data_IF_252768523106
#
_entry.id   IF_252768523106
#
_cell.length_a   1.000
_cell.length_b   1.000
_cell.length_c   1.000
_cell.angle_alpha   90.00
_cell.angle_beta   90.00
_cell.angle_gamma   90.00
#
_symmetry.space_group_name_H-M   'P 1'
#
loop_
_entity.id
_entity.type
_entity.pdbx_description
1 polymer ?
#
# COMPACT_ATOMS: atom_id res chain seq x y z
N UNK A 1 5.48 -21.82 -50.34
CA UNK A 1 6.41 -20.33 -49.98
C UNK A 1 5.77 -19.46 -50.95
N UNK A 2 5.03 -18.53 -49.42
CA UNK A 2 4.86 -18.70 -47.98
C UNK A 2 3.91 -17.67 -47.64
N UNK A 3 3.60 -18.55 -46.71
CA UNK A 3 2.45 -17.79 -45.64
C UNK A 3 3.26 -16.55 -45.09
N UNK A 4 2.10 -15.91 -44.77
CA UNK A 4 2.67 -13.95 -44.34
C UNK A 4 2.84 -14.49 -42.50
N UNK A 5 3.22 -14.33 -42.21
CA UNK A 5 3.82 -14.38 -40.86
C UNK A 5 3.11 -13.22 -40.21
N UNK A 6 1.82 -13.71 -39.90
CA UNK A 6 1.07 -12.03 -39.25
C UNK A 6 1.95 -12.08 -37.56
N UNK A 7 2.62 -11.06 -37.87
CA UNK A 7 3.52 -10.62 -36.41
C UNK A 7 2.23 -9.56 -35.45
N UNK A 8 1.03 -10.25 -35.27
CA UNK A 8 0.91 -9.84 -33.72
C UNK A 8 1.38 -10.17 -32.47
N UNK A 9 2.12 -9.62 -32.31
CA UNK A 9 2.49 -9.11 -31.10
C UNK A 9 1.54 -9.28 -30.06
N UNK A 10 1.12 -10.20 -29.49
CA UNK A 10 0.33 -10.33 -28.51
C UNK A 10 1.30 -9.60 -27.43
N UNK A 11 0.66 -8.29 -27.17
CA UNK A 11 0.99 -7.53 -26.32
C UNK A 11 0.10 -8.19 -25.08
N UNK A 12 0.44 -8.79 -23.96
CA UNK A 12 -0.05 -8.70 -22.71
C UNK A 12 -1.29 -7.26 -22.27
N UNK A 13 -2.42 -7.51 -22.42
CA UNK A 13 -3.26 -6.21 -21.93
C UNK A 13 -2.17 -5.85 -20.67
N UNK A 14 -1.90 -4.68 -20.39
CA UNK A 14 -1.81 -4.17 -19.69
C UNK A 14 -2.01 -4.05 -18.30
N UNK A 15 -2.27 -4.17 -17.18
CA UNK A 15 -3.33 -3.97 -16.82
C UNK A 15 -3.54 -2.92 -16.32
N UNK A 16 -4.80 -1.50 -16.64
CA UNK A 16 -4.68 -0.59 -16.91
C UNK A 16 -4.28 0.04 -15.23
N UNK A 17 -4.45 -0.61 -14.08
CA UNK A 17 -4.05 -0.21 -12.21
C UNK A 17 -2.66 -0.37 -12.50
N UNK A 18 -1.82 -1.13 -12.98
CA UNK A 18 -0.61 -1.17 -13.53
C UNK A 18 -0.26 0.15 -13.84
N UNK A 19 -0.64 0.48 -14.72
CA UNK A 19 -0.63 1.43 -15.87
C UNK A 19 -0.69 2.96 -15.00
N UNK A 20 -1.51 3.34 -14.28
CA UNK A 20 -2.30 4.38 -13.92
C UNK A 20 -0.63 4.35 -12.79
N UNK A 21 -0.93 3.46 -11.20
CA UNK A 21 0.46 3.52 -10.69
C UNK A 21 1.82 4.38 -11.23
N UNK A 22 2.33 3.40 -12.18
CA UNK A 22 3.76 3.85 -12.62
C UNK A 22 3.15 4.98 -13.64
N UNK A 23 2.40 6.08 -14.41
CA UNK A 23 2.32 7.20 -14.90
C UNK A 23 1.76 7.81 -13.46
N UNK A 24 1.39 7.51 -12.30
CA UNK A 24 1.24 8.70 -11.26
C UNK A 24 2.68 8.88 -9.84
N UNK A 25 3.30 7.82 -10.26
CA UNK A 25 4.48 7.85 -9.32
C UNK A 25 5.75 8.67 -10.20
N UNK A 26 5.73 8.49 -12.05
CA UNK A 26 6.29 9.09 -12.44
C UNK A 26 6.24 10.82 -12.76
N UNK A 27 4.81 11.30 -12.50
CA UNK A 27 4.13 12.61 -12.01
C UNK A 27 4.71 12.65 -10.45
N UNK A 28 4.37 12.25 -9.86
CA UNK A 28 5.06 12.92 -8.19
C UNK A 28 6.16 12.79 -8.44
N UNK A 29 7.32 12.00 -8.47
CA UNK A 29 8.67 12.45 -8.89
C UNK A 29 8.85 13.79 -9.51
N UNK A 30 8.78 13.97 -10.87
CA UNK A 30 8.26 15.87 -11.35
C UNK A 30 8.06 16.46 -10.70
N UNK A 31 7.30 16.81 -9.85
CA UNK A 31 6.66 17.72 -9.14
C UNK A 31 7.46 17.40 -7.45
N UNK A 32 7.92 16.48 -6.98
CA UNK A 32 8.72 16.40 -6.05
C UNK A 32 10.07 17.25 -6.26
N UNK A 33 10.50 17.49 -8.01
CA UNK A 33 11.85 17.64 -8.56
C UNK A 33 11.49 19.61 -7.88
N UNK A 34 10.56 19.98 -7.86
CA UNK A 34 10.04 21.47 -8.19
C UNK A 34 9.51 21.43 -6.55
N UNK A 35 8.95 20.72 -5.56
CA UNK A 35 8.23 21.28 -4.29
C UNK A 35 8.71 20.19 -3.50
N UNK A 36 8.60 20.47 -2.21
CA UNK A 36 8.73 19.38 -1.56
C UNK A 36 7.99 19.07 -0.67
N UNK A 37 7.33 17.42 -0.79
CA UNK A 37 6.20 16.99 -0.11
C UNK A 37 6.55 16.73 1.18
N UNK A 38 5.44 16.80 1.76
CA UNK A 38 5.04 16.10 2.98
C UNK A 38 4.28 14.83 3.13
N UNK A 39 4.40 13.87 4.14
CA UNK A 39 3.97 12.27 4.04
C UNK A 39 2.80 12.21 3.50
N UNK A 40 1.70 13.33 4.28
CA UNK A 40 0.73 13.46 3.53
C UNK A 40 0.15 13.29 1.95
N UNK A 41 0.80 14.14 1.86
CA UNK A 41 0.52 15.08 0.14
C UNK A 41 1.21 14.39 -0.43
N UNK A 42 2.20 13.13 -0.40
CA UNK A 42 3.06 12.00 -1.32
C UNK A 42 1.83 11.17 -1.10
N UNK A 43 1.54 10.50 -0.05
CA UNK A 43 0.72 9.81 0.08
C UNK A 43 -0.63 9.56 -0.93
N UNK A 44 -1.42 11.10 -0.64
CA UNK A 44 -2.52 11.62 -1.32
C UNK A 44 -2.44 11.13 -3.04
N UNK A 45 -1.12 12.44 -3.47
CA UNK A 45 -1.26 12.42 -4.27
C UNK A 45 -0.94 10.91 -5.44
N UNK A 46 0.20 9.60 -4.94
CA UNK A 46 0.03 8.43 -5.36
C UNK A 46 -1.41 8.10 -5.43
N UNK A 47 -2.29 7.99 -4.19
CA UNK A 47 -3.45 7.38 -4.05
C UNK A 47 -4.62 7.65 -5.24
N UNK A 48 -4.87 9.44 -4.70
CA UNK A 48 -5.58 10.20 -5.74
C UNK A 48 -5.19 10.16 -7.14
N UNK A 49 -4.17 9.94 -7.80
CA UNK A 49 -3.62 10.18 -9.21
C UNK A 49 -3.60 8.90 -9.61
N UNK A 50 -3.60 7.92 -8.78
CA UNK A 50 -3.72 6.02 -9.62
C UNK A 50 -5.07 6.07 -9.41
N UNK A 51 -5.90 6.59 -8.39
CA UNK A 51 -7.39 6.61 -8.68
C UNK A 51 -8.01 7.11 -9.75
N UNK A 52 -7.25 8.36 -10.64
CA UNK A 52 -8.29 9.32 -11.38
C UNK A 52 -7.99 8.27 -12.74
N UNK A 53 -5.84 8.08 -12.67
CA UNK A 53 -5.90 7.77 -13.96
C UNK A 53 -6.10 6.36 -14.84
N UNK A 54 -6.44 4.93 -13.39
CA UNK A 54 -6.93 3.82 -13.59
C UNK A 54 -8.30 3.71 -14.95
N UNK A 55 -9.41 4.38 -14.53
CA UNK A 55 -10.53 4.63 -15.36
C UNK A 55 -10.07 4.99 -16.60
N UNK A 56 -9.09 6.34 -16.80
CA UNK A 56 -9.26 6.94 -17.78
C UNK A 56 -8.37 5.89 -18.84
N UNK A 57 -7.11 5.27 -18.03
CA UNK A 57 -6.37 3.92 -18.92
C UNK A 57 -7.12 2.90 -19.23
N UNK A 58 -7.81 2.73 -18.53
CA UNK A 58 -8.84 1.53 -18.92
C UNK A 58 -10.00 1.74 -20.32
N UNK A 59 -10.48 2.96 -19.81
CA UNK A 59 -10.77 3.33 -21.22
C UNK A 59 -10.62 3.67 -22.70
N UNK A 60 -9.22 4.10 -22.89
CA UNK A 60 -8.20 3.66 -23.65
C UNK A 60 -7.89 2.51 -24.24
N UNK A 61 -7.28 2.13 -23.36
CA UNK A 61 -6.99 0.56 -23.73
C UNK A 61 -8.38 -0.30 -24.07
N UNK A 62 -9.71 -0.14 -24.55
CA UNK A 62 -10.59 -0.48 -24.32
C UNK A 62 -11.19 -1.91 -23.80
N UNK A 63 -11.10 -1.98 -22.45
CA UNK A 63 -11.18 -2.76 -21.36
C UNK A 63 -12.45 -2.76 -20.93
N UNK A 64 -13.26 -1.43 -21.47
CA UNK A 64 -14.45 -0.83 -20.91
C UNK A 64 -15.60 -1.50 -21.48
N UNK A 65 -15.55 -2.65 -22.47
CA UNK A 65 -16.35 -2.65 -23.34
C UNK A 65 -17.28 -5.12 -23.44
N UNK A 66 -16.86 -5.27 -22.39
CA UNK A 66 -16.87 -6.67 -22.31
C UNK A 66 -16.47 -7.56 -21.29
N UNK A 67 -16.35 -6.92 -19.96
CA UNK A 67 -16.17 -7.42 -18.50
C UNK A 67 -16.64 -6.94 -17.83
N UNK A 68 -17.27 -6.54 -16.44
CA UNK A 68 -17.45 -5.66 -15.86
C UNK A 68 -15.71 -5.56 -14.62
N UNK A 69 -15.18 -4.87 -15.55
CA UNK A 69 -14.09 -4.68 -14.82
C UNK A 69 -14.36 -3.51 -13.56
N UNK A 70 -14.71 -3.86 -13.05
CA UNK A 70 -15.64 -2.72 -11.57
C UNK A 70 -14.06 -2.10 -10.79
N UNK A 71 -13.58 -1.56 -11.60
CA UNK A 71 -12.17 -0.78 -11.05
C UNK A 71 -12.56 0.25 -9.62
N UNK A 72 -13.23 -0.27 -8.44
CA UNK A 72 -12.96 0.11 -7.12
C UNK A 72 -12.37 0.82 -5.99
N UNK A 73 -11.71 2.12 -6.96
CA UNK A 73 -11.37 3.26 -5.73
C UNK A 73 -12.31 3.80 -4.68
N UNK A 74 -12.14 3.46 -3.25
CA UNK A 74 -12.93 3.71 -2.51
C UNK A 74 -11.21 4.55 -1.71
N UNK A 75 -11.66 5.54 -1.00
CA UNK A 75 -11.41 6.35 -0.04
C UNK A 75 -12.27 6.00 1.13
N UNK A 76 -12.57 5.60 2.59
CA UNK A 76 -12.93 5.68 3.52
C UNK A 76 -12.66 7.18 3.79
N UNK A 77 -13.79 7.51 4.75
CA UNK A 77 -13.08 9.37 5.25
C UNK A 77 -12.99 8.69 6.62
N UNK A 78 -11.64 9.43 7.34
CA UNK A 78 -11.69 8.99 8.43
C UNK A 78 -12.56 9.30 9.24
N UNK A 79 -12.90 8.51 9.76
CA UNK A 79 -14.00 8.50 10.91
C UNK A 79 -13.30 8.55 12.60
N UNK A 80 -12.43 8.43 12.59
CA UNK A 80 -11.66 8.35 13.37
C UNK A 80 -10.86 9.76 13.75
N UNK A 81 -11.46 10.37 15.34
CA UNK A 81 -10.79 11.75 15.78
C UNK A 81 -9.91 11.42 16.29
N UNK A 82 -8.72 12.31 16.82
CA UNK A 82 -7.35 11.89 17.43
C UNK A 82 -7.66 11.09 18.68
N UNK A 83 -8.46 9.97 19.44
CA UNK A 83 -9.78 9.94 20.71
C UNK A 83 -9.28 8.22 20.22
N UNK A 84 -9.66 8.15 18.79
CA UNK A 84 -9.01 6.34 18.72
C UNK A 84 -8.01 6.13 18.89
N UNK A 85 -8.04 4.84 19.61
CA UNK A 85 -6.55 4.92 19.50
C UNK A 85 -5.85 3.35 18.95
N UNK A 86 -6.70 3.36 17.26
CA UNK A 86 -6.74 3.16 15.97
C UNK A 86 -6.04 4.07 14.87
N UNK A 87 -5.87 5.30 15.38
CA UNK A 87 -6.34 6.44 14.43
C UNK A 87 -4.76 6.53 13.94
N UNK A 88 -4.71 6.67 12.90
CA UNK A 88 -3.22 7.14 11.94
C UNK A 88 -2.17 7.30 13.40
N UNK A 89 -2.93 8.40 13.91
CA UNK A 89 -1.83 9.33 15.17
C UNK A 89 -1.17 7.85 15.94
N UNK A 90 -2.10 7.29 16.06
CA UNK A 90 -2.31 6.07 17.32
C UNK A 90 -1.03 4.94 16.57
N UNK A 91 -1.14 4.57 15.26
CA UNK A 91 -0.52 3.73 14.54
C UNK A 91 0.49 4.04 14.06
N UNK A 92 0.53 4.83 13.24
CA UNK A 92 1.45 5.51 12.39
C UNK A 92 1.19 4.83 10.81
N UNK A 93 0.37 4.43 10.93
CA UNK A 93 -0.27 3.49 9.09
C UNK A 93 -0.60 5.09 8.40
N UNK A 94 -0.38 4.97 7.74
CA UNK A 94 -0.38 6.30 6.53
C UNK A 94 -1.79 5.68 5.75
N UNK A 95 -1.73 4.15 4.91
CA UNK A 95 -2.62 3.75 4.21
C UNK A 95 -2.45 2.56 3.79
N UNK A 96 -3.14 1.56 3.81
CA UNK A 96 -3.57 0.47 3.46
C UNK A 96 -4.26 -0.13 2.06
N UNK A 97 -3.36 -1.17 1.35
CA UNK A 97 -4.00 -1.86 -0.25
C UNK A 97 -4.47 -2.84 0.05
N UNK A 98 -5.70 -3.46 -0.19
CA UNK A 98 -6.54 -4.63 -0.33
C UNK A 98 -6.60 -5.09 -1.80
N UNK A 99 -6.15 -5.72 -2.59
CA UNK A 99 -5.88 -6.07 -3.50
C UNK A 99 -6.95 -7.74 -3.84
N UNK A 100 -8.45 -7.80 -4.22
CA UNK A 100 -8.53 -8.82 -4.47
C UNK A 100 -7.81 -9.99 -5.23
N UNK A 101 -8.09 -11.49 -4.74
CA UNK A 101 -7.13 -12.14 -5.06
C UNK A 101 -8.03 -13.29 -5.71
N UNK A 102 -9.16 -13.85 -5.67
CA UNK A 102 -9.98 -14.73 -5.17
C UNK A 102 -11.52 -14.91 -5.14
N UNK A 103 -12.36 -15.96 -5.30
CA UNK A 103 -13.33 -15.55 -4.34
C UNK A 103 -13.29 -15.81 -2.71
N UNK A 104 -12.47 -15.79 -2.30
CA UNK A 104 -12.35 -16.46 -0.97
C UNK A 104 -11.08 -15.63 -0.03
N UNK A 105 -10.36 -15.05 -0.83
CA UNK A 105 -8.53 -14.22 -0.61
C UNK A 105 -8.88 -12.89 -1.03
N UNK A 106 -8.21 -11.96 0.11
CA UNK A 106 -7.42 -11.14 -0.81
C UNK A 106 -6.13 -10.50 0.01
N UNK A 107 -5.35 -10.07 -0.91
CA UNK A 107 -3.83 -9.67 -0.67
C UNK A 107 -3.84 -8.29 0.26
N UNK A 108 -3.34 -8.02 1.00
CA UNK A 108 -3.16 -6.92 1.84
C UNK A 108 -1.71 -6.32 2.03
N UNK A 109 -1.58 -5.21 2.76
CA UNK A 109 -0.50 -4.44 3.16
C UNK A 109 -0.69 -3.40 3.35
N UNK A 110 0.39 -2.86 4.57
CA UNK A 110 0.04 -1.18 5.31
C UNK A 110 1.32 -0.97 5.07
N UNK A 111 1.03 0.37 4.57
CA UNK A 111 1.97 1.08 4.28
C UNK A 111 2.15 2.17 5.25
N UNK A 112 3.51 2.57 5.78
CA UNK A 112 4.02 3.63 6.54
C UNK A 112 4.87 4.69 5.75
N UNK A 113 4.26 6.07 5.86
CA UNK A 113 5.38 6.53 4.53
C UNK A 113 6.55 7.20 5.71
N UNK A 114 7.68 7.64 5.06
CA UNK A 114 8.37 8.11 5.63
C UNK A 114 9.55 8.58 4.91
N UNK A 115 9.13 10.24 5.00
CA UNK A 115 10.73 10.83 4.12
C UNK A 115 12.10 11.04 4.87
N UNK A 116 13.07 10.47 4.10
CA UNK A 116 14.38 10.85 4.34
C UNK A 116 14.56 12.31 4.41
N UNK A 117 15.28 13.11 5.63
CA UNK A 117 15.43 14.17 5.92
C UNK A 117 16.56 14.27 5.46
N UNK A 118 17.43 15.24 4.16
CA UNK A 118 18.54 15.25 3.74
C UNK A 118 19.53 15.80 4.57
N UNK A 119 19.20 16.27 5.93
CA UNK A 119 19.82 16.59 6.72
C UNK A 119 20.65 15.10 8.04
N UNK A 120 19.58 14.43 7.73
CA UNK A 120 20.01 12.96 8.79
C UNK A 120 21.16 12.37 7.57
N UNK A 121 21.55 11.22 8.36
CA UNK A 121 22.41 10.15 7.62
C UNK A 121 21.01 9.01 6.22
N UNK A 122 21.01 9.39 5.30
CA UNK A 122 20.12 8.83 4.50
C UNK A 122 20.37 7.62 4.35
N UNK A 123 21.14 6.80 5.19
CA UNK A 123 20.90 5.31 5.69
C UNK A 123 20.48 5.05 6.87
N UNK A 124 20.04 5.87 7.52
CA UNK A 124 19.00 5.66 8.62
C UNK A 124 17.82 6.55 8.82
N UNK A 125 16.91 5.10 9.32
CA UNK A 125 15.37 5.02 9.52
C UNK A 125 14.95 5.53 10.79
N UNK A 126 14.33 6.39 11.31
CA UNK A 126 13.44 6.62 12.41
C UNK A 126 12.79 6.15 12.67
N UNK A 127 12.34 5.17 13.20
CA UNK A 127 10.58 4.58 13.22
C UNK A 127 9.79 5.28 14.63
N UNK A 128 10.48 5.47 15.56
CA UNK A 128 10.35 6.18 16.51
C UNK A 128 9.13 7.71 16.47
N UNK A 129 8.09 7.43 16.57
CA UNK A 129 7.08 8.10 16.94
C UNK A 129 6.48 7.70 18.35
N UNK A 130 6.75 9.26 19.48
CA UNK A 130 5.88 9.17 20.88
C UNK A 130 4.53 8.75 20.55
N UNK A 131 3.79 8.09 21.52
CA UNK A 131 2.58 7.85 22.48
C UNK A 131 1.69 8.76 22.05
N UNK A 132 0.82 8.76 20.96
CA UNK A 132 -0.68 9.79 21.48
C UNK A 132 -1.47 9.68 22.44
N UNK A 133 -2.43 10.27 22.50
CA UNK A 133 -3.27 10.34 24.08
C UNK A 133 -3.95 9.27 24.18
N UNK A 134 -4.38 8.63 22.75
CA UNK A 134 -5.04 7.20 22.91
C UNK A 134 -4.21 6.00 22.71
N UNK A 135 -3.36 6.12 22.56
CA UNK A 135 -2.68 4.44 22.83
C UNK A 135 -2.06 4.13 23.83
N UNK A 136 -3.05 4.99 24.87
CA UNK A 136 -2.51 4.34 26.51
C UNK A 136 -0.21 4.60 26.81
N UNK A 137 0.04 5.64 25.85
CA UNK A 137 1.33 5.56 26.41
C UNK A 137 2.23 4.35 25.18
N UNK A 138 1.37 3.75 24.51
CA UNK A 138 2.37 2.70 23.29
C UNK A 138 2.49 3.50 22.18
N UNK A 139 3.73 3.30 21.45
CA UNK A 139 4.53 4.29 20.71
C UNK A 139 3.81 3.51 19.45
N UNK A 140 3.74 4.12 18.53
CA UNK A 140 2.78 3.37 16.94
C UNK A 140 3.63 2.49 16.77
N UNK A 141 4.99 2.36 16.40
CA UNK A 141 5.29 0.96 16.10
C UNK A 141 4.52 -0.37 16.77
N UNK A 142 4.21 -0.05 18.30
CA UNK A 142 3.52 -1.17 19.21
C UNK A 142 2.53 -1.38 18.90
N UNK A 143 1.29 -0.14 18.63
CA UNK A 143 0.06 -0.40 18.83
C UNK A 143 0.21 -0.88 16.86
N UNK A 144 0.80 -0.55 15.79
CA UNK A 144 0.88 -1.36 14.30
C UNK A 144 0.93 -2.67 14.61
N UNK A 145 1.82 -2.88 15.05
CA UNK A 145 2.34 -4.66 15.13
C UNK A 145 1.30 -5.37 16.18
N UNK A 146 0.70 -4.46 17.09
CA UNK A 146 -0.15 -5.18 17.85
C UNK A 146 -1.63 -5.11 17.01
N UNK A 147 -2.08 -4.65 16.22
CA UNK A 147 -3.09 -4.51 15.08
C UNK A 147 -2.65 -5.59 13.85
N UNK A 148 -1.47 -5.51 13.39
CA UNK A 148 -1.21 -6.50 12.38
C UNK A 148 -1.28 -8.36 13.51
N UNK A 149 -0.45 -8.65 14.99
CA UNK A 149 -0.91 -9.47 14.99
C UNK A 149 -2.35 -10.31 15.51
N UNK A 150 -3.43 -9.05 15.79
CA UNK A 150 -5.03 -9.53 15.67
C UNK A 150 -5.61 -9.75 14.23
N UNK A 151 -5.14 -8.95 13.20
CA UNK A 151 -5.51 -9.48 12.15
C UNK A 151 -5.41 -10.82 11.33
N UNK A 152 -3.92 -11.15 11.81
CA UNK A 152 -2.84 -12.33 11.45
C UNK A 152 -3.63 -13.55 12.42
N UNK A 153 -4.40 -13.33 14.01
CA UNK A 153 -4.76 -14.15 14.41
C UNK A 153 -6.05 -14.56 13.82
N UNK A 154 -6.48 -13.83 13.75
CA UNK A 154 -8.29 -13.66 12.91
C UNK A 154 -7.97 -14.29 11.49
N UNK A 155 -7.30 -14.23 11.02
CA UNK A 155 -6.72 -14.63 9.68
C UNK A 155 -7.09 -16.64 10.16
N UNK A 156 -6.11 -17.02 10.80
CA UNK A 156 -6.15 -18.35 11.59
C UNK A 156 -4.60 -18.83 11.45
N UNK A 157 -3.72 -17.74 11.52
CA UNK A 157 -2.31 -18.05 11.72
C UNK A 157 -1.74 -18.25 13.02
N UNK A 158 -1.46 -19.56 13.13
CA UNK A 158 -1.71 -20.36 13.72
C UNK A 158 -0.50 -19.32 15.33
N UNK A 159 0.81 -18.93 14.84
CA UNK A 159 1.82 -18.17 15.27
C UNK A 159 1.13 -17.03 16.06
N UNK A 160 0.30 -16.57 15.62
CA UNK A 160 -0.44 -15.18 15.97
C UNK A 160 -1.68 -16.23 17.37
N UNK A 161 -2.08 -16.96 17.48
CA UNK A 161 -3.32 -17.87 18.09
C UNK A 161 -3.46 -16.93 19.62
N UNK A 162 -2.29 -16.58 20.15
CA UNK A 162 -2.43 -15.96 21.17
C UNK A 162 -3.42 -14.56 21.41
N UNK A 163 -3.34 -13.96 20.21
CA UNK A 163 -3.50 -12.51 20.28
C UNK A 163 -5.35 -12.72 19.84
N UNK A 164 -6.33 -14.04 19.33
CA UNK A 164 -7.48 -14.06 19.03
C UNK A 164 -8.48 -13.70 19.97
N UNK A 165 -7.96 -13.80 21.41
CA UNK A 165 -8.23 -12.94 22.61
C UNK A 165 -8.16 -11.77 22.86
N UNK A 166 -7.42 -11.02 22.27
CA UNK A 166 -7.36 -9.46 22.84
C UNK A 166 -8.62 -8.46 21.90
N UNK A 167 -9.43 -7.70 22.74
CA UNK A 167 -10.75 -7.53 22.43
C UNK A 167 -10.26 -6.64 21.66
N UNK A 168 -9.54 -6.02 22.17
CA UNK A 168 -8.71 -4.57 20.23
C UNK A 168 -7.05 -4.54 20.70
N UNK A 169 -6.57 -3.80 20.03
CA UNK A 169 -5.52 -3.26 19.80
C UNK A 169 -4.74 -2.70 20.93
N UNK A 170 -5.50 -2.21 21.93
CA UNK A 170 -4.68 -1.60 23.38
C UNK A 170 -4.30 -3.24 23.73
N UNK A 171 -5.57 -3.95 24.09
CA UNK A 171 -4.89 -5.36 25.02
C UNK A 171 -3.92 -5.86 24.10
N UNK A 172 -3.53 -6.43 22.55
CA UNK A 172 -2.55 -6.63 21.90
C UNK A 172 -1.73 -6.29 22.19
N UNK A 173 -1.57 -4.73 22.22
CA UNK A 173 -0.41 -3.88 22.54
C UNK A 173 0.21 -3.86 24.46
N UNK A 174 -0.23 -4.15 25.20
CA UNK A 174 -0.23 -4.82 26.62
C UNK A 174 0.76 -5.89 26.55
N UNK A 175 -0.02 -7.18 25.53
CA UNK A 175 0.36 -8.22 25.60
C UNK A 175 2.03 -8.20 24.96
N UNK A 176 2.25 -7.55 23.65
CA UNK A 176 3.66 -7.67 23.25
C UNK A 176 4.29 -7.17 24.02
N UNK A 177 4.42 -6.40 25.25
CA UNK A 177 4.83 -5.80 26.01
C UNK A 177 5.76 -6.81 27.23
N UNK A 178 4.57 -7.80 27.42
CA UNK A 178 4.63 -8.75 28.46
C UNK A 178 5.50 -9.47 28.00
N UNK A 179 5.56 -9.83 26.69
CA UNK A 179 6.31 -10.82 26.23
C UNK A 179 8.24 -11.29 25.75
N UNK A 180 8.36 -12.27 25.84
CA UNK A 180 10.17 -12.65 25.67
C UNK A 180 10.27 -11.63 24.34
N UNK A 181 11.78 -11.36 24.27
CA UNK A 181 12.67 -10.86 23.07
C UNK A 181 12.17 -12.01 21.81
N UNK A 182 12.69 -13.45 22.57
CA UNK A 182 12.57 -14.15 21.47
C UNK A 182 11.19 -14.21 21.20
N UNK A 183 9.95 -14.42 21.64
CA UNK A 183 8.54 -14.20 20.89
C UNK A 183 8.26 -13.31 20.14
N UNK A 184 8.73 -11.96 20.64
CA UNK A 184 8.72 -10.73 19.58
C UNK A 184 9.47 -10.98 18.49
N UNK A 185 10.80 -11.46 18.16
CA UNK A 185 11.06 -11.71 16.73
C UNK A 185 10.82 -12.31 16.36
N UNK A 186 10.42 -13.88 17.18
CA UNK A 186 9.18 -14.97 15.86
C UNK A 186 8.13 -14.09 15.13
N UNK A 187 7.61 -13.50 16.55
CA UNK A 187 6.06 -12.77 15.42
C UNK A 187 6.76 -11.73 14.70
N UNK A 188 7.31 -10.76 14.25
CA UNK A 188 8.16 -9.80 13.48
C UNK A 188 8.77 -10.70 12.09
N UNK A 189 9.49 -11.90 12.21
CA UNK A 189 9.99 -12.36 11.70
C UNK A 189 9.06 -12.74 9.96
N UNK A 190 8.16 -13.13 10.80
CA UNK A 190 6.85 -13.40 9.51
C UNK A 190 6.15 -11.84 8.80
N UNK A 191 6.55 -10.86 9.31
CA UNK A 191 5.52 -9.77 9.39
C UNK A 191 6.44 -9.52 8.04
N UNK A 192 5.91 -9.88 6.55
CA UNK A 192 6.78 -9.57 5.29
C UNK A 192 6.04 -7.94 4.66
N UNK A 193 5.11 -7.94 4.89
CA UNK A 193 3.50 -7.50 4.41
C UNK A 193 3.06 -5.78 5.06
N UNK A 194 3.87 -5.52 6.02
CA UNK A 194 3.51 -4.25 6.65
C UNK A 194 4.76 -4.02 5.78
N UNK A 195 4.72 -2.30 5.69
CA UNK A 195 5.99 -1.94 4.87
C UNK A 195 6.20 -0.23 5.59
N UNK A 196 7.61 -0.01 5.36
CA UNK A 196 7.60 1.53 5.66
C UNK A 196 8.44 2.17 4.42
N UNK A 197 7.30 3.08 3.82
CA UNK A 197 7.49 3.48 2.18
C UNK A 197 8.24 4.88 2.61
N UNK A 198 9.65 4.64 2.09
CA UNK A 198 10.69 5.42 2.47
C UNK A 198 10.73 6.06 0.98
N UNK A 199 10.59 7.70 1.23
CA UNK A 199 10.56 8.16 0.29
C UNK A 199 12.02 9.48 0.37
N UNK A 200 11.93 9.76 -1.07
CA UNK A 200 13.36 10.72 -0.58
C UNK A 200 13.27 11.42 -2.38
N UNK A 201 13.10 12.76 -2.96
CA UNK A 201 13.27 13.40 -4.21
C UNK A 201 12.46 12.64 -5.53
N UNK A 202 11.03 12.43 -4.38
CA UNK A 202 9.77 11.82 -5.34
C UNK A 202 10.00 10.17 -5.42
N UNK A 203 11.44 9.35 -5.14
CA UNK A 203 11.31 8.14 -5.56
C UNK A 203 10.83 8.00 -4.03
N UNK A 204 9.98 6.34 -3.80
CA UNK A 204 9.81 5.53 -3.02
C UNK A 204 10.17 3.96 -3.10
N UNK A 205 10.56 3.72 -2.14
CA UNK A 205 11.08 2.52 -1.69
C UNK A 205 10.54 1.60 -0.47
N UNK A 206 10.45 0.55 -0.58
CA UNK A 206 10.17 -0.03 0.48
C UNK A 206 10.53 -0.66 1.41
N UNK A 207 10.55 -1.13 2.76
CA UNK A 207 11.13 -1.73 3.52
C UNK A 207 10.40 -2.42 4.70
N UNK A 208 10.76 -3.63 4.50
CA UNK A 208 9.37 -4.95 4.91
C UNK A 208 9.42 -4.64 6.64
N UNK A 209 8.31 -4.85 7.90
CA UNK A 209 8.48 -4.88 9.03
C UNK A 209 9.76 -5.68 9.42
N UNK A 210 9.69 -6.84 9.09
CA UNK A 210 10.95 -7.89 9.30
C UNK A 210 12.50 -7.71 9.28
N UNK A 211 12.09 -6.63 7.84
CA UNK A 211 13.87 -6.19 8.00
C UNK A 211 14.26 -5.44 8.69
N UNK A 212 13.29 -4.40 9.98
CA UNK A 212 14.01 -3.63 11.06
C UNK A 212 15.37 -4.55 11.76
N UNK A 213 16.04 -3.80 11.53
CA UNK A 213 16.90 -4.10 13.34
C UNK A 213 16.16 -4.83 14.46
N UNK A 214 16.91 -5.99 15.07
CA UNK A 214 16.27 -6.40 15.83
C UNK A 214 16.14 -5.42 17.23
N UNK A 215 17.41 -4.97 17.72
CA UNK A 215 17.46 -3.39 18.18
C UNK A 215 16.30 -2.36 17.94
N UNK A 216 16.44 -2.12 17.02
CA UNK A 216 14.90 -1.09 16.34
C UNK A 216 13.69 -1.38 17.13
N UNK A 217 13.13 -2.82 16.86
CA UNK A 217 11.74 -2.83 16.92
C UNK A 217 11.77 -3.29 18.48
N UNK A 218 12.77 -3.98 19.26
CA UNK A 218 12.76 -4.17 20.65
C UNK A 218 12.81 -2.41 21.71
N UNK A 219 13.66 -0.98 20.88
CA UNK A 219 13.62 -0.45 21.43
C UNK A 219 11.99 0.08 21.74
N UNK A 220 11.16 0.02 20.68
CA UNK A 220 9.95 0.72 20.64
C UNK A 220 9.06 -0.11 21.26
N UNK A 221 8.82 -1.28 21.19
CA UNK A 221 8.20 -2.18 22.62
C UNK A 221 8.51 -2.02 23.59
N UNK A 222 9.81 -2.32 24.49
CA UNK A 222 10.35 -2.14 25.61
C UNK A 222 10.47 -0.84 25.64
N UNK A 223 10.27 0.67 25.00
CA UNK A 223 10.83 2.11 25.33
C UNK A 223 12.15 2.11 25.99
N UNK A 224 12.49 1.57 25.10
CA UNK A 224 14.41 1.61 25.49
C UNK A 224 14.81 3.07 24.59
N UNK A 225 15.85 3.48 24.59
CA UNK A 225 16.71 4.21 24.02
C UNK A 225 16.47 3.82 22.90
N UNK A 226 16.19 5.36 22.19
CA UNK A 226 15.64 5.67 20.58
C UNK A 226 16.93 4.83 19.66
N UNK A 227 16.69 3.99 18.45
CA UNK A 227 17.51 3.30 17.82
C UNK A 227 17.16 3.80 16.53
N UNK A 228 17.70 3.78 15.72
CA UNK A 228 17.70 4.09 14.10
C UNK A 228 17.93 3.24 13.39
N UNK A 229 17.19 2.73 12.37
CA UNK A 229 17.30 1.46 11.57
C UNK A 229 18.57 1.76 10.61
N UNK A 230 19.15 1.00 10.26
CA UNK A 230 20.20 0.96 9.56
C UNK A 230 19.55 0.76 7.98
N UNK A 231 19.47 1.68 7.27
CA UNK A 231 18.99 0.99 5.97
C UNK A 231 20.09 0.36 4.86
N UNK A 232 19.98 -0.65 4.35
CA UNK A 232 20.92 -1.09 4.04
C UNK A 232 20.44 -1.58 2.52
N UNK A 233 21.33 -2.42 1.70
CA UNK A 233 21.08 -2.51 0.39
C UNK A 233 20.00 -1.89 -0.83
N UNK A 234 20.20 -2.74 -1.53
CA UNK A 234 19.24 -2.47 -2.60
C UNK A 234 17.46 -2.44 -2.30
N UNK A 235 16.22 -1.51 -2.23
CA UNK A 235 15.19 -1.81 -1.67
C UNK A 235 14.20 -1.76 -3.10
N UNK A 236 13.48 -2.23 -2.67
CA UNK A 236 12.23 -3.22 -3.96
C UNK A 236 11.45 -1.49 -3.59
N UNK A 237 11.15 -1.22 -5.51
CA UNK A 237 10.44 0.35 -5.66
C UNK A 237 8.75 -0.01 -5.22
N UNK A 238 8.36 1.05 -4.23
CA UNK A 238 6.60 0.93 -4.08
C UNK A 238 5.82 0.58 -5.61
N UNK A 239 6.05 1.40 -6.47
CA UNK A 239 5.50 0.75 -7.95
C UNK A 239 5.87 -0.71 -8.22
N UNK A 240 7.15 -1.15 -7.93
CA UNK A 240 7.09 -2.38 -8.65
C UNK A 240 6.58 -3.61 -6.93
N UNK A 241 6.54 -3.01 -5.91
CA UNK A 241 5.66 -4.25 -4.95
C UNK A 241 4.24 -4.54 -5.30
N UNK A 242 3.66 -2.84 -5.40
CA UNK A 242 2.35 -2.80 -5.90
C UNK A 242 2.26 -3.56 -7.07
N UNK A 243 2.76 -3.13 -8.34
CA UNK A 243 2.55 -3.82 -9.93
C UNK A 243 2.78 -5.04 -9.88
N UNK A 244 3.73 -5.55 -8.99
CA UNK A 244 3.70 -7.13 -9.31
C UNK A 244 2.70 -7.61 -8.14
N UNK A 245 2.12 -7.24 -7.46
CA UNK A 245 1.11 -7.64 -6.61
C UNK A 245 -0.84 -7.70 -7.68
N UNK A 246 -0.65 -6.84 -8.55
CA UNK A 246 -1.48 -6.89 -9.19
C UNK A 246 -1.36 -7.75 -10.57
N UNK A 247 0.51 -8.34 -10.52
CA UNK A 247 0.38 -9.48 -11.47
C UNK A 247 0.28 -10.86 -11.02
N UNK A 248 -0.19 -10.68 -9.48
CA UNK A 248 -0.24 -12.04 -9.38
C UNK A 248 0.60 -12.15 -8.13
N UNK A 249 1.64 -11.55 -8.04
CA UNK A 249 2.46 -12.07 -6.73
C UNK A 249 1.70 -12.00 -5.28
N UNK A 250 2.14 -12.47 -4.32
CA UNK A 250 1.63 -12.24 -2.91
C UNK A 250 3.20 -12.36 -2.30
N UNK A 251 4.27 -11.78 -2.85
CA UNK A 251 5.82 -11.26 -2.03
C UNK A 251 5.35 -10.06 -1.66
N UNK A 252 5.89 -9.66 -0.35
CA UNK A 252 5.43 -8.52 0.56
C UNK A 252 3.91 -8.26 0.96
N UNK A 253 3.03 -9.57 0.66
CA UNK A 253 1.38 -9.07 0.56
C UNK A 253 1.23 -10.08 1.66
N UNK A 254 0.21 -9.91 1.99
CA UNK A 254 -0.24 -10.88 3.01
C UNK A 254 -1.91 -11.29 2.58
N UNK A 255 -2.23 -12.74 2.54
CA UNK A 255 -3.70 -13.32 1.71
C UNK A 255 -3.78 -13.20 2.79
N UNK A 256 -5.50 -13.01 3.21
CA UNK A 256 -6.07 -12.61 4.57
C UNK A 256 -7.64 -13.35 3.25
N UNK A 257 -8.32 -14.20 4.77
CA UNK A 257 -9.77 -14.41 3.89
C UNK A 257 -10.93 -13.59 4.00
N UNK A 258 -11.01 -13.20 3.04
CA UNK A 258 -12.25 -12.18 2.25
C UNK A 258 -12.92 -11.84 3.88
N UNK A 259 -13.64 -12.59 4.50
CA UNK A 259 -14.81 -12.42 5.67
C UNK A 259 -13.87 -11.47 7.05
N UNK A 260 -12.82 -11.65 7.16
CA UNK A 260 -11.70 -11.66 7.78
C UNK A 260 -11.27 -10.03 7.82
N UNK A 261 -11.16 -9.58 6.49
CA UNK A 261 -11.12 -8.07 5.92
C UNK A 261 -12.71 -7.62 6.30
N UNK A 262 -13.63 -7.97 5.70
CA UNK A 262 -14.95 -7.74 6.20
C UNK A 262 -15.07 -6.90 7.91
N UNK A 263 -14.21 -7.70 8.27
CA UNK A 263 -14.80 -7.60 10.20
C UNK A 263 -13.67 -6.88 10.06
N UNK A 264 -12.20 -6.58 9.58
CA UNK A 264 -11.33 -5.27 10.18
C UNK A 264 -11.33 -4.07 9.24
N UNK A 265 -12.78 -4.37 8.38
CA UNK A 265 -12.06 -3.26 7.64
C UNK A 265 -12.79 -1.70 8.52
N UNK A 266 -13.56 -1.93 9.41
CA UNK A 266 -14.20 -0.52 10.58
C UNK A 266 -12.34 -0.14 11.21
N UNK A 267 -11.46 -0.97 11.38
CA UNK A 267 -10.34 -0.73 11.81
C UNK A 267 -9.24 -0.27 10.85
N UNK A 268 -9.41 -1.12 9.49
CA UNK A 268 -8.25 -0.33 8.77
C UNK A 268 -8.82 0.76 8.25
N UNK A 269 -9.94 1.08 8.36
CA UNK A 269 -10.38 2.53 7.75
C UNK A 269 -9.96 3.53 8.87
N UNK A 270 -10.18 3.01 10.29
CA UNK A 270 -9.41 4.09 10.98
C UNK A 270 -7.83 4.67 11.59
N UNK A 271 -7.11 3.41 10.36
CA UNK A 271 -5.68 3.88 10.37
C UNK A 271 -5.01 4.61 9.30
N UNK A 272 -5.94 4.63 7.75
CA UNK A 272 -5.48 5.18 6.95
C UNK A 272 -6.38 4.91 5.79
N UNK A 273 -6.04 5.58 4.50
CA UNK A 273 -6.90 5.15 3.62
C UNK A 273 -7.07 3.64 2.93
N UNK A 274 -8.24 2.86 2.81
CA UNK A 274 -8.20 1.74 2.17
C UNK A 274 -8.51 2.22 0.36
N UNK A 275 -7.84 1.31 -0.38
CA UNK A 275 -7.74 1.46 -1.54
C UNK A 275 -7.93 -0.11 -1.94
N UNK A 276 -9.18 -0.36 -2.74
CA UNK A 276 -9.70 -1.99 -2.61
C UNK A 276 -9.38 -1.81 -4.56
N UNK A 277 -8.76 -2.55 -4.90
CA UNK A 277 -8.29 -3.41 -6.20
C UNK A 277 -9.32 -4.77 -6.63
N UNK A 278 -10.19 -4.70 -7.05
CA UNK A 278 -10.74 -5.76 -7.96
C UNK A 278 -10.34 -5.91 -9.52
N UNK A 279 -10.18 -6.95 -10.38
CA UNK A 279 -9.74 -7.11 -11.77
C UNK A 279 -11.14 -8.11 -12.41
N UNK A 280 -12.01 -8.60 -11.30
CA UNK A 280 -12.59 -9.99 -11.23
C UNK A 280 -14.32 -9.06 -10.82
N UNK A 281 -14.33 -8.10 -10.44
CA UNK A 281 -15.45 -7.45 -10.05
C UNK A 281 -16.30 -7.53 -8.91
N UNK A 282 -15.34 -6.67 -7.83
CA UNK A 282 -15.48 -6.92 -6.54
C UNK A 282 -16.97 -6.39 -5.98
N UNK A 283 -17.51 -7.32 -6.32
CA UNK A 283 -19.00 -7.40 -5.08
C UNK A 283 -18.55 -7.96 -4.00
N UNK A 284 -17.59 -8.39 -3.79
CA UNK A 284 -17.67 -9.35 -2.44
C UNK A 284 -16.36 -8.95 -1.26
N UNK A 285 -16.09 -7.20 -1.46
CA UNK A 285 -15.06 -6.94 -0.29
C UNK A 285 -15.62 -5.36 0.14
N UNK A 286 -16.92 -5.35 -0.56
CA UNK A 286 -17.29 -3.63 -0.11
C UNK A 286 -18.63 -3.95 1.09
N UNK A 287 -18.38 -3.80 1.90
CA UNK A 287 -19.59 -3.48 2.90
C UNK A 287 -20.89 -2.37 2.29
N UNK A 288 -21.92 -3.27 2.89
CA UNK A 288 -23.21 -2.06 2.25
C UNK A 288 -22.95 -0.60 2.64
N UNK A 289 -21.98 -0.50 3.55
CA UNK A 289 -21.70 0.88 4.54
C UNK A 289 -20.89 1.88 3.73
N UNK A 290 -21.08 3.07 3.23
CA UNK A 290 -20.32 4.33 3.37
C UNK A 290 -18.91 3.93 2.27
N UNK A 291 -18.93 3.49 0.93
CA UNK A 291 -17.73 3.63 0.57
C UNK A 291 -18.18 4.70 -0.11
N UNK A 292 -17.42 6.28 -0.07
CA UNK A 292 -17.31 7.69 -0.23
C UNK A 292 -16.67 7.10 -1.92
N UNK A 293 -17.06 7.56 -2.98
CA UNK A 293 -16.31 8.11 -3.99
C UNK A 293 -16.02 6.50 -5.04
N UNK A 294 -16.90 5.46 -5.05
CA UNK A 294 -16.34 4.36 -6.03
C UNK A 294 -16.64 5.04 -7.43
N UNK A 295 -15.42 5.61 -8.13
CA UNK A 295 -15.72 5.96 -9.70
C UNK A 295 -16.11 4.76 -10.12
N UNK A 296 -17.30 4.19 -10.68
CA UNK A 296 -17.80 3.00 -11.36
C UNK A 296 -18.34 3.78 -12.99
N UNK A 297 -17.26 3.46 -13.60
CA UNK A 297 -17.20 3.69 -14.91
C UNK A 297 -18.34 2.98 -15.81
N UNK A 298 -19.16 3.71 -15.70
CA UNK A 298 -20.27 2.62 -16.71
C UNK A 298 -19.70 2.80 -17.91
N UNK A 299 -19.45 1.56 -18.73
CA UNK A 299 -19.22 1.10 -20.13
C UNK A 299 -19.40 2.23 -20.82
N UNK A 300 -18.87 3.05 -21.45
CA UNK A 300 -18.12 4.19 -22.43
C UNK A 300 -19.00 3.48 -24.11
N UNK A 301 -20.11 3.11 -23.99
CA UNK A 301 -21.01 2.68 -25.15
C UNK A 301 -20.72 3.78 -26.25
N UNK A 302 -19.58 3.78 -26.94
CA UNK A 302 -19.40 4.40 -28.15
C UNK A 302 -17.95 5.01 -28.79
N UNK A 303 -16.84 4.37 -27.38
CA UNK A 303 -15.36 4.79 -27.92
C UNK A 303 -15.13 3.09 -28.67
N UNK A 304 -14.80 3.09 -30.63
CA UNK A 304 -14.08 2.38 -30.73
C UNK A 304 -12.75 2.12 -30.37
N UNK A 305 -11.98 1.09 -29.77
CA UNK A 305 -10.83 1.13 -29.63
C UNK A 305 -9.99 1.10 -31.22
N UNK A 306 -9.76 2.64 -30.33
CA UNK A 306 -8.22 2.56 -31.75
C UNK A 306 -7.20 2.23 -30.98
N UNK A 307 -6.64 0.93 -31.94
CA UNK A 307 -4.95 0.26 -31.15
C UNK A 307 -4.08 1.43 -31.26
N UNK A 308 -4.04 2.75 -32.02
CA UNK A 308 -2.93 3.50 -32.08
C UNK A 308 -2.98 4.18 -30.56
N UNK A 309 -3.65 3.84 -29.70
CA UNK A 309 -4.02 4.77 -28.78
C UNK A 309 -3.21 4.35 -27.32
N UNK A 310 -3.20 2.54 -27.17
CA UNK A 310 -2.03 1.75 -26.61
C UNK A 310 -0.93 2.28 -26.86
N UNK A 311 -0.42 2.38 -28.09
CA UNK A 311 0.95 2.78 -28.58
C UNK A 311 1.82 3.63 -27.96
N UNK A 312 0.63 4.95 -28.11
CA UNK A 312 0.94 6.22 -27.77
C UNK A 312 1.12 6.23 -26.03
N UNK A 313 0.13 5.73 -25.39
CA UNK A 313 -0.10 5.73 -23.77
C UNK A 313 1.61 5.02 -23.41
N UNK A 314 2.10 4.12 -24.00
CA UNK A 314 3.09 3.35 -23.72
C UNK A 314 4.56 4.02 -24.37
N UNK A 315 4.72 4.95 -24.99
CA UNK A 315 5.38 6.13 -25.13
C UNK A 315 5.47 7.16 -24.14
N UNK A 316 4.28 7.51 -24.04
CA UNK A 316 4.38 8.49 -22.59
C UNK A 316 4.78 8.29 -21.54
N UNK A 317 4.77 6.95 -21.47
CA UNK A 317 5.25 6.12 -19.93
C UNK A 317 6.78 5.95 -20.60
N UNK A 318 7.32 5.72 -21.56
CA UNK A 318 8.90 4.81 -22.08
C UNK A 318 9.54 6.17 -22.15
N UNK A 319 9.47 7.38 -22.48
CA UNK A 319 9.96 8.61 -22.26
C UNK A 319 11.36 9.17 -21.56
N UNK A 320 12.52 8.67 -21.94
CA UNK A 320 13.47 9.02 -20.62
C UNK A 320 13.88 11.09 -20.53
N UNK A 321 13.17 11.14 -19.84
CA UNK A 321 13.90 12.94 -19.79
C UNK A 321 15.69 13.11 -19.62
N UNK A 322 15.92 12.51 -21.05
CA UNK A 322 17.44 12.84 -20.94
C UNK A 322 17.39 14.36 -22.14
N UNK A 323 16.43 15.68 -21.77
CA UNK A 323 17.70 16.50 -23.04
C UNK A 323 18.32 17.67 -21.99
N UNK A 324 19.27 17.94 -22.30
CA UNK A 324 20.40 18.93 -21.58
C UNK A 324 19.48 19.82 -21.78
N UNK A 325 19.07 20.86 -21.42
CA UNK A 325 18.74 21.88 -21.85
C UNK A 325 20.10 23.06 -21.92
N UNK A 326 20.14 23.05 -23.46
CA UNK A 326 21.25 23.76 -23.99
C UNK A 326 20.54 25.23 -23.31
N UNK A 327 21.48 26.01 -23.06
CA UNK A 327 21.76 27.60 -22.56
C UNK A 327 22.42 28.15 -23.67
N UNK A 328 21.66 28.93 -24.28
CA UNK A 328 21.84 30.28 -24.89
C UNK A 328 21.85 31.24 -23.60
#
# INVERSE_FOLDING_TARGET
MGSSDDISSQTTPTDPMHLALLWTMQRTKTIAGVQDYDEESYTSTILGGTAIAAPLLAAFEGQASGSNADFRFGTFRKNGGAQTPLSETATGADFCLVIGHDDECAKVAIFQAKKLDPAEDEHLLSVRRGPAKSSSGHYQFTMLLAFTCRLMAKAGIHAYKAFDKDTDTLTAAARLASLSKGDINALVEEISWVHYMVYHNGCATTLPLNHLDETCILSEIFKRRQYSHRLGGPRQGFAEIVGEALQGSAEGWQLVPRMVIKAFLPELIEMGAIVVVDDKGGVGLTPDFECINLASLKSFSGIQSNPQSAAAVKNIISRPQNAPRNGM
#
